data_IF_108310750930
#
_entry.id   IF_108310750930
#
_cell.length_a   1.000
_cell.length_b   1.000
_cell.length_c   1.000
_cell.angle_alpha   90.00
_cell.angle_beta   90.00
_cell.angle_gamma   90.00
#
_symmetry.space_group_name_H-M   'P 1'
#
loop_
_entity.id
_entity.type
_entity.pdbx_description
1 polymer ?
#
# COMPACT_ATOMS: atom_id res chain seq x y z
N UNK A 1 -24.09 -3.19 16.16
CA UNK A 1 -22.79 -3.44 14.89
C UNK A 1 -21.59 -2.91 15.94
N UNK A 2 -20.78 -4.14 15.26
CA UNK A 2 -19.14 -3.65 15.78
C UNK A 2 -18.84 -2.52 15.78
N UNK A 3 -18.14 -1.71 16.22
CA UNK A 3 -17.45 -0.17 15.57
C UNK A 3 -16.65 0.02 14.70
N UNK A 4 -16.05 -1.35 14.26
CA UNK A 4 -15.36 -1.62 13.38
C UNK A 4 -15.73 -1.81 11.75
N UNK A 5 -17.20 -2.25 12.13
CA UNK A 5 -18.32 -2.37 10.97
C UNK A 5 -18.81 -1.11 10.46
N UNK A 6 -18.54 -0.16 11.73
CA UNK A 6 -19.27 1.11 11.47
C UNK A 6 -18.38 1.91 10.76
N UNK A 7 -16.91 1.52 11.25
CA UNK A 7 -16.01 1.99 10.50
C UNK A 7 -15.65 1.98 8.97
N UNK A 8 -15.73 0.65 8.94
CA UNK A 8 -16.00 0.43 7.15
C UNK A 8 -17.25 1.18 6.37
N UNK A 9 -18.04 1.20 6.97
CA UNK A 9 -19.17 1.72 6.16
C UNK A 9 -18.86 3.23 6.03
N UNK A 10 -18.68 3.89 7.12
CA UNK A 10 -17.70 5.34 7.14
C UNK A 10 -16.84 5.24 5.82
N UNK A 11 -16.05 4.79 6.13
CA UNK A 11 -14.76 4.74 4.91
C UNK A 11 -15.49 4.74 3.31
N UNK A 12 -16.15 3.81 3.56
CA UNK A 12 -16.49 3.24 2.12
C UNK A 12 -17.43 4.35 1.40
N UNK A 13 -18.42 5.26 2.44
CA UNK A 13 -18.97 6.26 1.94
C UNK A 13 -17.91 7.65 1.38
N UNK A 14 -16.90 7.78 1.89
CA UNK A 14 -15.91 9.18 1.95
C UNK A 14 -15.00 8.52 0.53
N UNK A 15 -14.53 7.72 0.51
CA UNK A 15 -13.62 7.03 -0.83
C UNK A 15 -14.17 7.88 -2.01
N UNK A 16 -13.19 8.42 -2.66
CA UNK A 16 -13.46 8.84 -4.32
C UNK A 16 -12.79 7.65 -4.59
N UNK A 17 -13.33 6.91 -5.90
CA UNK A 17 -12.71 6.08 -6.55
C UNK A 17 -12.21 6.20 -7.84
N UNK A 18 -10.83 6.05 -7.76
CA UNK A 18 -9.81 6.07 -8.45
C UNK A 18 -9.18 4.61 -8.81
N UNK A 19 -9.35 4.21 -9.95
CA UNK A 19 -8.98 2.22 -10.17
C UNK A 19 -7.84 1.80 -9.54
N UNK A 20 -7.00 3.21 -8.96
CA UNK A 20 -5.75 2.12 -8.09
C UNK A 20 -5.57 2.77 -6.37
N UNK A 21 -6.79 3.53 -6.12
CA UNK A 21 -7.23 4.37 -4.86
C UNK A 21 -8.53 4.00 -4.67
N UNK A 22 -9.18 2.79 -4.88
CA UNK A 22 -10.44 2.48 -4.68
C UNK A 22 -10.64 2.13 -3.21
N UNK A 23 -11.95 1.92 -3.04
CA UNK A 23 -11.91 0.94 -1.63
C UNK A 23 -11.73 -0.49 -1.63
N UNK A 24 -11.97 -1.04 -3.03
CA UNK A 24 -10.93 -2.17 -3.38
C UNK A 24 -9.38 -2.25 -2.48
N UNK A 25 -8.75 -1.36 -2.87
CA UNK A 25 -7.49 -1.65 -2.22
C UNK A 25 -7.50 -1.57 -0.54
N UNK A 26 -8.18 -0.91 -0.34
CA UNK A 26 -8.10 -1.27 1.46
C UNK A 26 -8.79 -2.41 1.73
N UNK A 27 -9.46 -3.02 0.92
CA UNK A 27 -10.40 -4.11 1.42
C UNK A 27 -9.18 -5.36 1.27
N UNK A 28 -8.30 -5.14 0.38
CA UNK A 28 -7.55 -6.36 0.06
C UNK A 28 -6.23 -6.04 1.08
N UNK A 29 -6.16 -4.81 1.16
CA UNK A 29 -4.99 -4.31 2.47
C UNK A 29 -5.39 -5.26 3.52
N UNK A 30 -6.38 -4.84 4.05
CA UNK A 30 -7.24 -5.57 5.19
C UNK A 30 -7.78 -7.07 5.27
N UNK A 31 -7.92 -7.51 3.64
CA UNK A 31 -7.32 -8.74 3.85
C UNK A 31 -6.18 -9.50 4.50
N UNK A 32 -5.64 -8.54 3.69
CA UNK A 32 -3.49 -9.13 3.54
C UNK A 32 -3.25 -9.12 5.45
N UNK A 33 -3.69 -8.03 6.30
CA UNK A 33 -4.00 -8.19 7.83
C UNK A 33 -3.86 -9.08 7.92
N UNK A 34 -5.63 -9.46 8.07
CA UNK A 34 -5.88 -10.99 8.90
C UNK A 34 -5.19 -11.88 8.24
N UNK A 35 -4.44 -12.11 7.10
CA UNK A 35 -3.54 -13.34 6.95
C UNK A 35 -2.42 -12.94 7.64
N UNK A 36 -1.65 -12.25 7.43
CA UNK A 36 -0.48 -11.96 8.82
C UNK A 36 -0.63 -12.35 9.85
N UNK A 37 -1.55 -11.26 10.32
CA UNK A 37 -1.93 -11.16 11.98
C UNK A 37 -2.28 -12.91 12.08
N UNK A 38 -2.52 -13.62 11.90
CA UNK A 38 -2.99 -15.01 12.72
C UNK A 38 -1.72 -15.72 13.25
N UNK A 39 -0.41 -15.07 12.60
CA UNK A 39 0.68 -15.38 12.74
C UNK A 39 1.83 -14.83 13.89
N UNK A 40 1.22 -13.59 14.33
CA UNK A 40 1.54 -12.86 15.08
C UNK A 40 0.66 -12.44 16.35
N UNK A 41 1.05 -12.27 17.52
CA UNK A 41 0.38 -12.31 18.98
C UNK A 41 0.24 -10.19 18.79
N UNK A 42 -0.93 -9.77 17.99
CA UNK A 42 -1.55 -8.65 18.11
C UNK A 42 -3.06 -8.65 18.26
N UNK A 43 -3.25 -7.30 18.58
CA UNK A 43 -4.89 -6.86 18.66
C UNK A 43 -5.27 -6.56 17.37
N UNK A 44 -5.52 -7.89 16.74
CA UNK A 44 -6.40 -7.53 15.21
C UNK A 44 -7.11 -6.48 15.03
N UNK A 45 -7.98 -5.99 15.55
CA UNK A 45 -9.00 -4.85 15.81
C UNK A 45 -8.25 -3.43 15.89
N UNK A 46 -7.20 -3.31 15.94
CA UNK A 46 -6.35 -2.00 16.07
C UNK A 46 -5.73 -2.52 14.29
N UNK A 47 -5.17 -3.41 14.24
CA UNK A 47 -4.40 -2.79 13.08
C UNK A 47 -5.74 -3.29 11.51
N UNK A 48 -6.62 -3.53 12.11
CA UNK A 48 -8.13 -3.93 10.98
C UNK A 48 -8.38 -2.42 10.94
N UNK A 49 -8.70 -1.92 12.12
CA UNK A 49 -8.96 0.06 11.87
C UNK A 49 -7.44 0.71 11.03
N UNK A 50 -6.40 0.70 10.98
CA UNK A 50 -5.53 1.23 10.68
C UNK A 50 -5.42 0.87 9.33
N UNK A 51 -5.79 -0.64 8.64
CA UNK A 51 -6.07 -0.45 7.67
C UNK A 51 -7.28 0.03 6.83
N UNK A 52 -8.35 0.26 7.48
CA UNK A 52 -9.37 1.11 7.01
C UNK A 52 -8.99 2.47 6.85
N UNK A 53 -8.52 2.70 7.76
CA UNK A 53 -8.06 4.28 7.91
C UNK A 53 -6.91 5.15 6.93
N UNK A 54 -5.59 3.53 6.47
CA UNK A 54 -4.62 3.87 6.51
C UNK A 54 -4.27 5.30 5.15
N UNK A 55 -5.50 5.32 4.02
CA UNK A 55 -4.99 6.02 3.08
C UNK A 55 -6.67 6.86 2.74
N UNK A 56 -7.61 7.18 3.49
CA UNK A 56 -8.45 7.67 3.82
C UNK A 56 -8.21 9.14 3.43
N UNK A 57 -7.06 9.49 3.14
CA UNK A 57 -6.78 10.69 2.79
C UNK A 57 -5.70 10.18 1.24
N UNK A 58 -5.72 10.58 0.26
CA UNK A 58 -4.96 10.28 -0.76
C UNK A 58 -5.12 11.73 -1.82
N UNK A 59 -3.35 11.80 -2.50
CA UNK A 59 -3.37 12.81 -3.74
C UNK A 59 -3.17 12.04 -4.67
N UNK A 60 -3.25 12.20 -5.90
CA UNK A 60 -2.58 11.81 -7.10
C UNK A 60 -0.86 11.79 -6.80
N UNK A 61 -0.23 10.74 -7.38
CA UNK A 61 1.28 10.77 -6.87
C UNK A 61 2.08 11.42 -7.35
N UNK A 62 1.39 11.88 -8.31
CA UNK A 62 2.43 13.56 -9.45
C UNK A 62 2.03 14.69 -8.94
N UNK A 63 1.14 14.72 -7.46
CA UNK A 63 1.16 15.61 -6.62
C UNK A 63 2.21 16.09 -5.40
N UNK A 64 2.64 16.76 -5.30
CA UNK A 64 3.85 16.77 -3.92
C UNK A 64 2.91 16.99 -2.63
N UNK A 65 2.11 17.26 -2.18
CA UNK A 65 1.13 16.26 -1.27
C UNK A 65 0.67 15.50 -0.62
N UNK A 66 1.10 14.10 -1.93
CA UNK A 66 1.24 13.03 -1.84
C UNK A 66 2.24 12.25 -0.71
N UNK A 67 3.14 13.26 -0.71
CA UNK A 67 4.17 12.69 0.07
C UNK A 67 3.95 12.28 1.97
N UNK A 68 2.83 13.76 2.34
CA UNK A 68 2.19 13.97 3.11
C UNK A 68 0.84 12.93 3.52
N UNK A 69 0.18 12.51 2.31
CA UNK A 69 -0.86 11.77 2.53
C UNK A 69 -0.77 10.73 3.88
N UNK A 70 -0.17 9.45 4.12
CA UNK A 70 0.07 8.93 5.42
C UNK A 70 -0.58 10.23 6.72
N UNK A 71 0.50 10.91 6.88
CA UNK A 71 0.26 11.88 8.01
C UNK A 71 -1.01 12.69 8.05
N UNK A 72 -1.80 13.13 6.73
CA UNK A 72 -2.81 13.21 7.28
C UNK A 72 -4.02 12.10 6.95
N UNK A 73 -3.72 11.25 6.55
CA UNK A 73 -4.62 9.76 6.96
C UNK A 73 -4.52 9.80 8.01
N UNK A 74 -3.94 9.74 8.97
CA UNK A 74 -3.50 9.57 10.39
C UNK A 74 -3.92 11.10 11.20
N UNK A 75 -4.19 11.63 11.26
CA UNK A 75 -4.80 13.09 11.81
C UNK A 75 -6.41 12.99 11.47
N UNK A 76 -6.77 12.63 10.23
CA UNK A 76 -8.57 11.87 9.95
C UNK A 76 -8.86 11.01 10.81
N UNK A 77 -7.69 9.86 10.97
CA UNK A 77 -8.00 8.56 11.98
C UNK A 77 -7.98 8.69 13.18
N UNK A 78 -7.54 9.72 13.63
CA UNK A 78 -7.97 10.32 15.06
C UNK A 78 -9.06 11.07 15.22
N UNK A 79 -9.30 11.55 14.61
CA UNK A 79 -10.91 12.66 14.72
C UNK A 79 -11.77 11.61 14.53
N UNK A 80 -12.02 10.69 13.91
CA UNK A 80 -12.86 9.36 13.40
C UNK A 80 -12.61 8.43 14.83
N UNK A 81 -11.83 7.98 14.89
CA UNK A 81 -11.56 7.12 16.11
C UNK A 81 -12.42 7.74 17.93
N UNK A 82 -11.66 9.14 18.23
CA UNK A 82 -12.45 9.52 19.00
C UNK A 82 -14.03 9.25 19.02
N UNK A 83 -14.53 9.51 17.95
CA UNK A 83 -16.24 9.22 18.21
C UNK A 83 -16.52 7.89 17.69
N UNK A 84 -15.72 6.96 18.11
CA UNK A 84 -16.24 5.23 18.38
C UNK A 84 -15.55 4.71 19.15
N UNK A 85 -15.23 5.49 20.36
CA UNK A 85 -14.90 5.37 21.56
C UNK A 85 -13.59 4.66 21.87
N UNK A 86 -12.39 4.05 20.57
CA UNK A 86 -11.42 4.02 20.78
C UNK A 86 -10.52 4.94 22.72
N UNK A 87 -9.82 4.12 23.25
CA UNK A 87 -9.16 4.71 24.17
C UNK A 87 -7.91 5.71 23.57
N UNK A 88 -7.08 6.82 24.10
CA UNK A 88 -6.21 7.35 23.47
C UNK A 88 -4.93 6.55 23.49
N UNK A 89 -4.69 5.01 24.28
CA UNK A 89 -3.71 4.15 23.88
C UNK A 89 -4.06 3.42 22.57
N UNK A 90 -5.29 3.02 22.06
CA UNK A 90 -5.65 2.53 21.10
C UNK A 90 -5.89 3.23 19.42
N UNK A 91 -6.18 4.78 19.65
CA UNK A 91 -5.68 5.76 18.75
C UNK A 91 -4.20 6.09 18.29
N UNK A 92 -3.45 6.34 19.64
CA UNK A 92 -2.09 6.05 18.90
C UNK A 92 -1.01 5.39 18.79
N UNK A 93 -1.79 3.67 18.94
CA UNK A 93 -1.35 2.57 17.98
C UNK A 93 -1.63 3.03 16.81
N UNK A 94 -2.88 3.07 16.60
CA UNK A 94 -3.43 3.38 15.19
C UNK A 94 -3.12 3.89 14.26
N UNK A 95 -2.65 5.35 14.99
CA UNK A 95 -2.45 6.54 14.21
C UNK A 95 -1.14 6.89 13.53
N UNK A 96 0.08 5.83 14.91
CA UNK A 96 1.15 5.50 14.86
C UNK A 96 1.55 4.65 13.54
N UNK A 97 0.79 3.37 13.61
CA UNK A 97 0.48 2.93 12.69
C UNK A 97 0.30 3.37 11.18
N UNK A 98 -0.73 4.11 10.92
CA UNK A 98 -0.79 5.04 9.81
C UNK A 98 -0.10 5.77 8.90
N UNK A 99 1.33 6.21 10.11
CA UNK A 99 2.03 7.75 9.83
C UNK A 99 3.00 7.07 9.35
N UNK A 100 3.28 5.95 9.91
CA UNK A 100 4.66 5.17 9.22
C UNK A 100 4.77 4.09 8.33
N UNK A 101 3.37 3.28 7.38
CA UNK A 101 2.90 3.07 6.82
C UNK A 101 3.57 2.66 5.21
N UNK A 102 3.69 4.25 4.93
CA UNK A 102 3.84 4.51 3.82
C UNK A 102 5.29 4.25 3.26
N UNK A 103 5.72 3.89 2.06
CA UNK A 103 6.53 3.60 1.16
C UNK A 103 7.62 4.41 1.07
N UNK A 104 7.45 6.01 0.28
CA UNK A 104 7.98 7.23 0.59
C UNK A 104 8.46 7.97 1.81
N UNK A 105 8.06 7.77 2.75
CA UNK A 105 8.52 7.63 4.26
C UNK A 105 9.80 6.73 4.41
N UNK A 106 10.17 5.99 4.21
CA UNK A 106 11.18 5.07 4.17
C UNK A 106 11.63 4.94 5.62
N UNK A 107 10.48 4.52 6.10
CA UNK A 107 10.37 4.42 7.93
C UNK A 107 10.15 2.79 7.91
N UNK A 108 10.72 2.50 8.86
CA UNK A 108 10.80 0.78 9.51
C UNK A 108 9.75 0.91 10.95
N UNK A 109 8.46 1.10 10.76
CA UNK A 109 7.46 0.75 11.95
C UNK A 109 7.86 -0.05 13.33
N UNK A 110 7.97 0.73 13.99
CA UNK A 110 8.17 0.13 15.55
C UNK A 110 7.25 -0.74 16.36
N UNK A 111 6.03 -0.42 16.06
CA UNK A 111 5.17 -1.61 16.62
C UNK A 111 4.92 -2.89 15.54
N UNK A 112 4.12 -3.87 16.10
CA UNK A 112 3.96 -4.96 15.27
C UNK A 112 2.60 -4.76 14.81
N UNK A 113 1.49 -3.77 15.16
CA UNK A 113 0.74 -3.17 14.05
C UNK A 113 0.95 -2.52 12.90
N UNK A 114 2.20 -1.15 13.22
CA UNK A 114 2.51 -0.26 12.16
C UNK A 114 3.31 -1.67 11.23
N UNK A 115 4.24 -2.94 11.41
CA UNK A 115 4.99 -3.90 10.82
C UNK A 115 4.07 -4.48 9.69
N UNK A 116 2.65 -5.07 10.48
CA UNK A 116 1.73 -5.48 9.85
C UNK A 116 0.77 -5.04 8.93
N UNK A 117 0.65 -3.61 9.09
CA UNK A 117 0.11 -2.67 8.14
C UNK A 117 0.57 -2.19 6.62
N UNK A 118 2.31 -2.01 7.14
CA UNK A 118 3.20 -1.93 6.00
C UNK A 118 3.17 -3.04 5.11
N UNK A 119 3.13 -4.37 5.95
CA UNK A 119 3.47 -5.65 5.07
C UNK A 119 2.16 -5.68 4.21
N UNK A 120 1.42 -5.57 4.71
CA UNK A 120 -0.35 -6.26 4.34
C UNK A 120 -0.56 -4.78 3.17
N UNK A 121 -0.08 -3.16 3.04
CA UNK A 121 0.03 -2.65 2.06
C UNK A 121 0.96 -2.95 1.07
N UNK A 122 2.22 -3.00 1.58
CA UNK A 122 2.97 -3.46 0.08
C UNK A 122 3.09 -5.19 -0.29
N UNK A 123 2.01 -5.81 0.27
CA UNK A 123 1.83 -6.73 -0.54
C UNK A 123 0.57 -6.68 -1.61
N UNK A 124 0.09 -5.07 -1.34
CA UNK A 124 -1.00 -5.16 -2.22
C UNK A 124 -0.57 -4.51 -3.63
N UNK A 125 0.94 -3.90 -3.31
CA UNK A 125 1.50 -3.46 -4.70
C UNK A 125 2.14 -4.42 -5.78
N UNK A 126 1.87 -5.72 -4.88
CA UNK A 126 3.15 -6.78 -5.79
C UNK A 126 2.06 -7.92 -6.45
N UNK A 127 2.88 -8.64 -7.49
CA UNK A 127 2.03 -10.01 -7.89
C UNK A 127 0.83 -9.04 -9.04
N UNK A 128 -0.19 -10.18 -9.37
CA UNK A 128 -1.05 -9.50 -10.56
C UNK A 128 -1.45 -8.06 -10.15
N UNK A 129 -1.89 -8.34 -8.83
CA UNK A 129 -2.92 -7.07 -8.56
C UNK A 129 -1.38 -5.81 -8.55
N UNK A 130 -0.62 -6.43 -8.45
CA UNK A 130 0.56 -4.93 -8.23
C UNK A 130 0.85 -4.39 -9.78
N UNK A 131 0.65 -5.33 -11.15
CA UNK A 131 1.05 -5.18 -12.11
C UNK A 131 -0.39 -4.21 -12.33
N UNK A 132 -1.36 -4.77 -12.61
CA UNK A 132 -2.71 -3.89 -13.07
C UNK A 132 -2.88 -2.54 -12.67
N UNK A 133 -2.41 -2.02 -10.75
CA UNK A 133 -2.26 -1.15 -10.57
C UNK A 133 -1.25 -0.32 -11.04
N UNK A 134 -0.20 -0.77 -11.31
CA UNK A 134 0.42 0.03 -11.87
C UNK A 134 0.51 0.68 -12.77
N UNK A 135 0.00 -0.09 -13.86
CA UNK A 135 -0.75 -0.03 -15.53
C UNK A 135 -1.66 1.22 -15.41
N UNK A 136 -3.01 0.54 -14.27
CA UNK A 136 -3.92 1.38 -14.08
C UNK A 136 -3.43 2.92 -13.75
N UNK A 137 -2.79 3.66 -12.79
CA UNK A 137 -2.24 4.33 -12.70
C UNK A 137 -1.46 4.74 -13.74
N UNK A 138 -0.46 4.22 -14.71
CA UNK A 138 0.08 4.96 -15.63
C UNK A 138 -0.54 5.31 -16.59
N UNK A 139 -1.85 4.80 -16.86
CA UNK A 139 -2.90 5.44 -18.06
C UNK A 139 -3.70 6.41 -17.29
N UNK A 140 -3.93 6.85 -15.68
CA UNK A 140 -4.74 7.49 -15.55
C UNK A 140 -3.55 8.91 -15.38
N UNK A 141 -1.91 8.90 -15.48
CA UNK A 141 -0.92 9.91 -15.24
C UNK A 141 -0.77 10.09 -16.86
N UNK A 142 -1.60 9.60 -18.15
CA UNK A 142 -0.74 9.80 -19.15
C UNK A 142 0.83 9.21 -19.27
N UNK A 143 0.86 8.16 -18.91
CA UNK A 143 2.38 7.71 -18.90
C UNK A 143 2.58 6.62 -19.82
N UNK A 144 3.43 6.83 -20.44
CA UNK A 144 3.78 5.52 -21.53
C UNK A 144 4.22 4.70 -20.85
N UNK A 145 3.62 3.14 -21.29
CA UNK A 145 3.99 2.24 -20.78
C UNK A 145 5.73 2.09 -20.22
N UNK A 146 6.75 2.32 -21.39
CA UNK A 146 8.15 1.79 -21.56
C UNK A 146 8.79 3.22 -21.94
N UNK A 147 10.46 3.65 -21.62
CA UNK A 147 10.98 4.05 -22.55
C UNK A 147 11.62 2.89 -23.82
N UNK A 148 11.08 3.77 -25.19
CA UNK A 148 11.38 2.76 -25.97
C UNK A 148 13.02 2.65 -26.54
N UNK A 149 13.87 3.40 -25.72
CA UNK A 149 15.59 3.30 -26.24
C UNK A 149 15.98 2.45 -25.28
N UNK A 150 15.07 2.18 -23.86
CA UNK A 150 15.90 1.81 -22.68
C UNK A 150 14.51 0.86 -21.92
N UNK A 151 13.90 -0.13 -22.10
CA UNK A 151 12.80 -0.08 -21.19
C UNK A 151 12.91 -0.96 -20.31
N UNK A 152 13.93 -1.26 -19.99
CA UNK A 152 14.44 -1.98 -18.69
C UNK A 152 15.25 -1.31 -17.41
N UNK A 153 15.32 -0.41 -18.21
CA UNK A 153 16.89 0.17 -17.55
C UNK A 153 18.30 0.07 -17.43
N UNK A 154 18.97 -0.65 -18.31
CA UNK A 154 20.18 -1.23 -18.90
C UNK A 154 21.03 -0.53 -18.20
N UNK A 155 20.87 1.18 -19.48
CA UNK A 155 22.02 1.75 -19.27
C UNK A 155 21.56 3.01 -18.12
N UNK A 156 20.72 3.06 -17.67
CA UNK A 156 19.68 4.60 -16.78
C UNK A 156 19.16 3.80 -15.57
N UNK A 157 19.23 5.20 -14.78
CA UNK A 157 18.42 5.19 -13.11
C UNK A 157 16.77 4.77 -13.84
N UNK A 158 15.81 3.94 -13.06
CA UNK A 158 14.59 3.88 -13.35
C UNK A 158 13.72 5.44 -13.23
N UNK A 159 12.86 5.72 -13.74
CA UNK A 159 12.29 7.20 -13.74
C UNK A 159 10.49 6.89 -13.86
N UNK A 160 10.38 6.84 -12.79
CA UNK A 160 8.89 5.98 -12.26
C UNK A 160 7.80 7.26 -12.29
N UNK A 161 8.20 9.11 -12.59
CA UNK A 161 7.19 9.66 -13.32
C UNK A 161 7.55 10.03 -14.49
N UNK A 162 7.78 9.16 -15.31
CA UNK A 162 8.05 9.31 -16.89
C UNK A 162 7.63 8.16 -17.61
N UNK A 163 8.06 6.92 -17.40
CA UNK A 163 7.71 5.53 -17.69
C UNK A 163 6.88 4.87 -16.62
N UNK A 164 6.36 3.65 -17.13
CA UNK A 164 5.59 2.72 -16.38
C UNK A 164 5.94 1.79 -15.77
N UNK A 165 6.80 1.00 -16.96
CA UNK A 165 7.53 0.00 -16.54
C UNK A 165 9.07 0.10 -15.47
N UNK A 166 9.71 1.36 -15.65
CA UNK A 166 10.65 1.61 -14.66
C UNK A 166 9.93 1.57 -13.23
N UNK A 167 8.45 1.98 -12.46
CA UNK A 167 8.38 1.71 -11.30
C UNK A 167 8.26 0.14 -10.71
N UNK A 168 8.59 -0.95 -11.44
CA UNK A 168 9.12 -1.99 -11.04
C UNK A 168 10.20 -2.12 -10.77
N UNK A 169 11.37 -1.63 -11.25
CA UNK A 169 12.79 -1.33 -10.48
C UNK A 169 13.25 -0.15 -9.71
N UNK A 170 12.15 0.76 -9.93
CA UNK A 170 12.22 2.01 -8.62
C UNK A 170 11.44 1.14 -7.54
N UNK A 171 10.79 0.61 -7.18
CA UNK A 171 9.85 0.38 -6.25
C UNK A 171 9.58 -1.05 -5.92
N UNK A 172 8.87 -1.65 -6.85
CA UNK A 172 7.80 -2.96 -6.24
C UNK A 172 9.10 -4.07 -6.90
N UNK A 173 10.19 -4.50 -7.32
CA UNK A 173 10.93 -5.52 -6.93
C UNK A 173 12.21 -5.15 -5.84
N UNK A 174 11.55 -3.96 -5.25
CA UNK A 174 13.00 -3.58 -3.82
C UNK A 174 11.78 -4.34 -2.41
N UNK A 175 10.71 -4.48 -2.60
CA UNK A 175 9.50 -4.50 -2.00
C UNK A 175 9.45 -6.00 -1.08
N UNK A 176 10.14 -6.77 -1.89
CA UNK A 176 10.38 -8.33 -0.92
C UNK A 176 10.97 -8.22 0.24
N UNK A 177 12.18 -7.68 -0.33
CA UNK A 177 13.83 -7.33 0.90
C UNK A 177 13.20 -6.50 1.97
N UNK A 178 11.90 -5.31 1.89
CA UNK A 178 12.08 -4.81 3.05
C UNK A 178 10.26 -5.40 3.92
N UNK A 179 9.67 -6.50 3.69
CA UNK A 179 8.77 -6.93 4.16
C UNK A 179 9.46 -7.37 5.96
N UNK A 180 8.43 -7.24 6.87
CA UNK A 180 8.87 -6.67 8.28
C UNK A 180 8.72 -7.93 8.79
N UNK A 181 6.98 -9.15 8.42
CA UNK A 181 7.41 -10.71 8.84
C UNK A 181 7.05 -11.57 8.29
N UNK A 182 7.23 -12.73 9.13
CA UNK A 182 7.84 -14.09 8.17
C UNK A 182 6.97 -14.39 7.21
N UNK A 183 5.52 -14.36 7.29
CA UNK A 183 4.69 -14.41 6.71
C UNK A 183 4.18 -13.78 5.13
N UNK A 184 4.85 -12.51 5.36
CA UNK A 184 4.78 -11.46 4.86
C UNK A 184 6.03 -11.81 3.70
N UNK A 185 7.30 -11.97 4.12
CA UNK A 185 8.38 -12.31 3.05
C UNK A 185 7.76 -13.44 2.56
N UNK A 186 7.32 -14.79 2.77
CA UNK A 186 6.91 -15.59 1.98
C UNK A 186 6.06 -14.99 1.10
N UNK A 187 5.01 -14.57 1.02
CA UNK A 187 3.99 -13.92 0.34
C UNK A 187 4.37 -13.02 -0.50
N UNK A 188 5.15 -12.35 -0.09
CA UNK A 188 6.02 -11.17 -0.84
C UNK A 188 7.05 -11.67 -2.07
N UNK A 189 7.62 -13.07 -1.53
CA UNK A 189 8.42 -13.79 -2.75
C UNK A 189 7.71 -14.39 -3.69
N UNK A 190 6.55 -15.04 -3.15
CA UNK A 190 5.73 -15.44 -4.34
C UNK A 190 5.35 -14.50 -5.20
N UNK A 191 4.91 -13.39 -4.69
CA UNK A 191 4.04 -12.39 -5.87
C UNK A 191 4.96 -11.60 -6.68
N UNK A 192 6.56 -11.54 -6.24
CA UNK A 192 7.43 -10.72 -6.80
C UNK A 192 7.84 -12.19 -7.94
N UNK A 193 7.76 -12.93 -7.93
CA UNK A 193 7.67 -14.05 -8.88
C UNK A 193 7.18 -13.80 -10.07
N UNK A 194 5.72 -13.35 -9.67
CA UNK A 194 5.17 -13.00 -10.72
C UNK A 194 5.47 -11.99 -11.63
N UNK A 195 5.84 -10.52 -10.97
CA UNK A 195 6.54 -9.29 -11.33
C UNK A 195 7.68 -9.68 -12.55
N UNK A 196 8.60 -10.49 -12.03
CA UNK A 196 9.48 -10.75 -12.79
C UNK A 196 9.02 -11.71 -14.56
N UNK A 197 8.32 -12.55 -13.88
CA UNK A 197 7.83 -13.15 -15.60
C UNK A 197 7.06 -12.53 -16.03
N UNK A 198 6.33 -11.68 -15.21
CA UNK A 198 5.34 -10.36 -16.43
C UNK A 198 6.95 -9.68 -17.38
N UNK A 199 7.90 -9.52 -16.33
CA UNK A 199 8.85 -8.31 -17.43
C UNK A 199 9.67 -9.66 -18.20
N UNK A 200 9.52 -10.76 -17.92
CA UNK A 200 9.81 -12.08 -18.99
C UNK A 200 9.24 -11.75 -20.19
N UNK A 201 8.27 -12.03 -19.94
CA UNK A 201 6.94 -11.92 -21.19
C UNK A 201 7.63 -10.85 -22.04
N UNK A 202 7.13 -9.62 -21.16
CA UNK A 202 7.05 -8.23 -21.45
C UNK A 202 8.33 -8.14 -22.55
N UNK A 203 9.41 -8.13 -21.93
CA UNK A 203 10.76 -8.13 -22.99
C UNK A 203 11.14 -9.21 -23.93
N UNK A 204 9.99 -10.06 -23.96
CA UNK A 204 9.95 -11.24 -25.44
C UNK A 204 9.06 -10.39 -26.48
N UNK A 205 8.19 -9.81 -26.17
CA UNK A 205 6.88 -8.53 -27.33
C UNK A 205 7.56 -7.50 -27.60
N UNK A 206 8.43 -6.75 -27.12
CA UNK A 206 9.18 -5.86 -27.14
C UNK A 206 10.66 -5.83 -27.64
#
# INVERSE_FOLDING_TARGET
>A
MNELKKLELQVREQIKNDPAHDFEHIMRVYKNVKKIAKHENVNLNLVLAAALLHDIVSFPKSDNRSKTSSLKSAQKAKIMLEKYHYTKNEIKIIVGAIADHSFSRNKTPKTMEGKILQDADRLDALGAIGIARTFSVGGAENRPIYRVTDPFCYARAPDDKKWTVDHFYRKLLLLEKKMNTKFAKKEAKRRTAILKEFLTELKREI
#
